data_IF_396438222134
#
_entry.id   IF_396438222134
#
_cell.length_a   1.000
_cell.length_b   1.000
_cell.length_c   1.000
_cell.angle_alpha   90.00
_cell.angle_beta   90.00
_cell.angle_gamma   90.00
#
_symmetry.space_group_name_H-M   'P 1'
#
loop_
_entity.id
_entity.type
_entity.pdbx_description
1 polymer ?
#
# COMPACT_ATOMS: atom_id res chain seq x y z
N UNK A 1 -10.16 -3.20 -10.72
CA UNK A 1 -9.18 -1.73 -10.73
C UNK A 1 -8.10 -1.37 -11.81
N UNK A 2 -8.25 -0.56 -12.27
CA UNK A 2 -6.89 0.13 -12.83
C UNK A 2 -5.66 0.26 -12.33
N UNK A 3 -4.52 0.10 -12.67
CA UNK A 3 -3.55 0.52 -11.98
C UNK A 3 -3.44 2.23 -11.52
N UNK A 4 -3.59 3.05 -12.52
CA UNK A 4 -3.79 4.24 -12.38
C UNK A 4 -4.96 4.67 -11.27
N UNK A 5 -5.93 3.73 -11.24
CA UNK A 5 -6.93 4.34 -10.32
C UNK A 5 -6.64 4.08 -8.78
N UNK A 6 -5.93 2.78 -8.69
CA UNK A 6 -5.23 2.50 -7.12
C UNK A 6 -4.33 3.15 -6.66
N UNK A 7 -3.46 3.77 -7.79
CA UNK A 7 -2.42 4.65 -7.40
C UNK A 7 -2.87 6.02 -6.75
N UNK A 8 -4.16 6.50 -8.22
CA UNK A 8 -4.59 8.03 -7.37
C UNK A 8 -5.12 7.79 -5.83
N UNK A 9 -5.60 6.70 -5.88
CA UNK A 9 -6.86 6.69 -4.45
C UNK A 9 -5.62 6.56 -3.02
N UNK A 10 -4.49 5.75 -3.29
CA UNK A 10 -3.76 5.81 -2.39
C UNK A 10 -2.39 6.65 -2.45
N UNK A 11 -1.90 7.58 -3.21
CA UNK A 11 -1.59 9.11 -3.17
C UNK A 11 -2.91 10.20 -2.04
N UNK A 12 -3.88 9.89 -2.41
CA UNK A 12 -5.15 10.51 -1.68
C UNK A 12 -4.81 10.69 0.19
N UNK A 13 -4.96 9.14 -0.13
CA UNK A 13 -5.09 8.67 1.61
C UNK A 13 -3.71 9.32 2.00
N UNK A 14 -2.36 8.98 1.59
CA UNK A 14 -1.18 9.01 2.10
C UNK A 14 -1.19 11.29 2.41
N UNK A 15 -1.45 11.55 1.35
CA UNK A 15 -1.81 12.94 1.28
C UNK A 15 -2.44 13.39 2.60
N UNK A 16 -3.82 12.80 2.83
CA UNK A 16 -4.76 13.14 3.84
C UNK A 16 -4.47 12.57 5.12
N UNK A 17 -3.73 11.30 5.47
CA UNK A 17 -2.79 10.62 6.22
C UNK A 17 -1.99 11.33 7.01
N UNK A 18 -0.87 11.91 6.60
CA UNK A 18 0.50 12.06 6.67
C UNK A 18 0.23 13.58 7.52
N UNK A 19 -0.62 14.24 7.26
CA UNK A 19 -1.42 15.85 7.59
C UNK A 19 -1.59 15.78 8.68
N UNK A 20 -1.66 16.54 9.88
CA UNK A 20 -2.01 16.47 11.35
C UNK A 20 -3.47 17.19 11.14
N UNK A 21 -3.34 17.96 10.30
CA UNK A 21 -4.91 18.83 9.85
C UNK A 21 -5.89 19.08 8.93
N UNK A 22 -6.84 19.54 8.73
CA UNK A 22 -7.40 19.73 7.38
C UNK A 22 -6.43 20.21 5.98
N UNK A 23 -6.56 19.56 4.89
CA UNK A 23 -5.99 19.99 4.25
C UNK A 23 -7.09 20.65 2.88
N UNK A 24 -6.40 21.77 2.66
CA UNK A 24 -7.44 22.77 1.25
C UNK A 24 -7.32 22.27 0.00
N UNK A 25 -8.37 21.51 -0.79
CA UNK A 25 -8.27 21.11 -1.84
C UNK A 25 -7.55 21.43 -2.91
N UNK A 26 -7.31 22.98 -2.90
CA UNK A 26 -6.23 23.42 -3.85
C UNK A 26 -4.98 22.50 -3.57
N UNK A 27 -4.51 22.67 -1.98
CA UNK A 27 -3.52 21.48 -1.84
C UNK A 27 -3.20 20.25 -2.41
N UNK A 28 -4.54 19.23 -2.07
CA UNK A 28 -4.69 18.25 -2.40
C UNK A 28 -4.37 18.47 -4.36
N UNK A 29 -5.46 19.06 -4.94
CA UNK A 29 -5.28 18.94 -6.57
C UNK A 29 -3.70 18.89 -7.01
N UNK A 30 -2.57 20.25 -5.69
CA UNK A 30 -1.19 20.47 -6.39
C UNK A 30 -0.33 18.50 -5.58
N UNK A 31 -0.62 18.05 -5.08
CA UNK A 31 0.21 17.04 -4.44
C UNK A 31 -0.32 15.61 -5.36
N UNK A 32 -1.34 15.43 -5.12
CA UNK A 32 -1.79 14.14 -5.94
C UNK A 32 -1.79 14.25 -7.36
N UNK A 33 -0.86 13.60 -7.97
CA UNK A 33 -0.68 13.90 -9.50
C UNK A 33 -1.78 13.85 -10.58
N UNK A 34 -2.48 12.66 -10.46
CA UNK A 34 -3.47 12.96 -11.11
C UNK A 34 -4.40 13.48 -11.21
N UNK A 35 -4.86 14.46 -10.31
CA UNK A 35 -5.71 16.05 -10.53
C UNK A 35 -5.08 17.13 -11.04
N UNK A 36 -3.62 17.32 -11.14
CA UNK A 36 -2.96 18.49 -11.24
C UNK A 36 -3.72 19.40 -12.65
N UNK A 37 -3.58 17.98 -13.72
CA UNK A 37 -3.50 18.63 -14.98
C UNK A 37 -5.44 18.77 -15.76
N UNK A 38 -6.16 18.11 -14.38
CA UNK A 38 -7.64 18.15 -15.00
C UNK A 38 -8.09 19.36 -15.02
N UNK A 39 -9.30 20.18 -15.60
CA UNK A 39 -9.82 21.13 -16.01
C UNK A 39 -10.70 21.34 -14.03
N UNK A 40 -10.98 22.59 -13.60
CA UNK A 40 -12.06 22.59 -12.53
C UNK A 40 -12.67 21.25 -11.93
N UNK A 41 -13.93 21.62 -13.25
CA UNK A 41 -15.08 20.34 -13.23
C UNK A 41 -14.60 19.17 -13.56
N UNK A 42 -13.48 18.99 -13.72
CA UNK A 42 -13.31 16.92 -14.03
C UNK A 42 -12.54 16.79 -12.76
N UNK A 43 -11.79 17.57 -12.21
CA UNK A 43 -11.13 17.31 -10.54
C UNK A 43 -12.21 17.31 -9.87
N UNK A 44 -13.07 18.41 -9.67
CA UNK A 44 -14.41 18.00 -8.73
C UNK A 44 -14.72 16.53 -9.04
N UNK A 45 -15.26 16.66 -10.00
CA UNK A 45 -16.12 15.15 -10.23
C UNK A 45 -15.38 13.95 -10.22
N UNK A 46 -14.29 13.83 -10.07
CA UNK A 46 -13.03 13.23 -9.86
C UNK A 46 -12.82 13.03 -8.00
N UNK A 47 -12.73 14.01 -7.85
CA UNK A 47 -12.16 13.91 -6.19
C UNK A 47 -13.37 13.94 -5.48
N UNK A 48 -15.20 14.06 -5.92
CA UNK A 48 -16.20 13.58 -5.04
C UNK A 48 -15.90 11.96 -5.04
N UNK A 49 -15.85 11.34 -6.69
CA UNK A 49 -15.97 10.16 -6.90
C UNK A 49 -15.10 9.14 -5.95
N UNK A 50 -13.47 9.94 -5.73
CA UNK A 50 -12.44 8.89 -5.21
C UNK A 50 -12.89 8.99 -3.41
N UNK A 51 -13.31 10.06 -3.18
CA UNK A 51 -14.63 10.08 -1.47
C UNK A 51 -15.44 8.89 -1.72
N UNK A 52 -16.19 9.10 -2.39
CA UNK A 52 -17.45 7.61 -2.46
C UNK A 52 -16.21 6.40 -2.57
N UNK A 53 -15.45 6.51 -3.02
CA UNK A 53 -14.77 5.01 -3.09
C UNK A 53 -13.98 4.72 -1.88
N UNK A 54 -13.37 5.49 -1.28
CA UNK A 54 -12.67 5.69 0.05
C UNK A 54 -13.34 5.37 0.88
N UNK A 55 -14.67 6.09 1.30
CA UNK A 55 -16.14 5.70 2.02
C UNK A 55 -16.12 4.42 2.22
N UNK A 56 -16.23 3.42 0.54
CA UNK A 56 -17.09 1.94 0.73
C UNK A 56 -16.30 1.33 0.97
N UNK A 57 -14.89 1.58 0.56
CA UNK A 57 -13.83 0.83 1.50
C UNK A 57 -13.28 0.99 3.54
N UNK A 58 -14.20 2.39 3.70
CA UNK A 58 -14.52 1.95 5.27
C UNK A 58 -13.04 3.27 5.67
N UNK A 59 -12.30 3.85 4.69
CA UNK A 59 -12.34 5.63 5.04
C UNK A 59 -12.91 6.56 4.79
N UNK A 60 -13.45 7.03 5.69
CA UNK A 60 -14.28 8.27 5.38
C UNK A 60 -13.07 9.23 5.67
N UNK A 61 -13.39 10.44 4.42
CA UNK A 61 -12.35 11.84 4.47
C UNK A 61 -13.90 12.44 5.14
N UNK A 62 -12.80 13.39 6.49
CA UNK A 62 -13.70 14.21 7.25
C UNK A 62 -13.83 16.09 6.17
N UNK A 63 -14.70 16.45 6.37
CA UNK A 63 -14.85 17.61 5.78
C UNK A 63 -15.07 19.26 7.02
N UNK A 64 -13.87 19.75 7.07
CA UNK A 64 -13.78 21.08 8.27
C UNK A 64 -13.39 22.02 7.83
N UNK A 65 -13.26 23.10 8.81
CA UNK A 65 -12.50 24.11 8.15
C UNK A 65 -10.33 24.36 8.54
N UNK A 66 -10.06 24.44 7.69
CA UNK A 66 -8.50 24.64 7.52
C UNK A 66 -8.22 26.09 8.31
N UNK A 67 -9.04 27.11 8.80
CA UNK A 67 -8.22 28.39 9.71
C UNK A 67 -9.47 28.28 10.07
N UNK A 68 -9.60 28.90 11.25
CA UNK A 68 -10.87 29.53 12.26
C UNK A 68 -11.16 30.73 11.64
N UNK A 69 -10.13 31.83 11.28
CA UNK A 69 -9.92 32.60 10.86
C UNK A 69 -10.52 33.29 9.92
N UNK A 70 -10.39 32.38 8.36
CA UNK A 70 -11.13 32.44 7.04
C UNK A 70 -11.65 31.52 6.66
N UNK A 71 -13.09 32.23 6.28
CA UNK A 71 -14.44 31.09 5.78
C UNK A 71 -14.21 29.97 4.16
N UNK A 72 -13.38 30.62 3.62
CA UNK A 72 -13.01 30.42 2.40
C UNK A 72 -12.96 29.36 1.57
N UNK A 73 -12.32 28.36 2.26
CA UNK A 73 -12.16 26.94 1.62
C UNK A 73 -12.61 25.79 2.46
N UNK A 74 -13.12 24.73 2.15
CA UNK A 74 -13.42 23.64 3.55
C UNK A 74 -12.14 23.02 2.94
N UNK A 75 -11.54 22.24 4.28
CA UNK A 75 -10.54 21.27 4.17
C UNK A 75 -10.75 19.88 4.41
N UNK A 76 -9.99 19.02 4.45
CA UNK A 76 -10.09 17.45 4.16
C UNK A 76 -9.35 16.90 4.74
N UNK A 77 -9.65 15.68 5.80
CA UNK A 77 -8.57 15.16 6.73
C UNK A 77 -9.09 13.50 6.34
N UNK A 78 -8.42 12.58 6.77
CA UNK A 78 -8.26 11.04 7.40
C UNK A 78 -8.14 10.95 8.93
N UNK A 79 -8.87 10.57 9.79
CA UNK A 79 -8.55 10.32 11.20
C UNK A 79 -8.13 8.74 11.45
N UNK A 80 -6.48 9.24 11.38
CA UNK A 80 -5.94 8.09 11.88
C UNK A 80 -6.50 6.94 12.99
N UNK A 81 -7.14 7.52 13.84
CA UNK A 81 -7.71 6.58 14.86
C UNK A 81 -9.45 6.10 13.61
N UNK A 82 -9.56 6.28 12.69
CA UNK A 82 -10.76 5.51 11.92
C UNK A 82 -9.89 4.80 10.98
N UNK A 83 -8.26 4.83 10.86
CA UNK A 83 -7.73 3.76 10.04
C UNK A 83 -6.83 2.86 11.04
N UNK A 84 -6.97 3.30 12.19
CA UNK A 84 -6.27 2.09 13.35
C UNK A 84 -7.18 0.93 13.16
N UNK A 85 -6.34 -0.38 13.11
CA UNK A 85 -7.29 -1.27 13.36
C UNK A 85 -7.03 -1.46 14.99
N UNK A 86 -8.65 -1.58 15.28
CA UNK A 86 -8.68 -1.93 16.68
C UNK A 86 -7.59 -3.16 17.49
N UNK A 87 -7.67 -3.50 18.73
CA UNK A 87 -6.84 -4.59 19.15
C UNK A 87 -7.36 -5.93 19.06
N UNK A 88 -6.40 -6.57 18.38
CA UNK A 88 -7.13 -7.58 17.81
C UNK A 88 -6.73 -8.83 18.75
N UNK A 89 -7.92 -9.75 19.29
CA UNK A 89 -7.47 -11.25 19.61
C UNK A 89 -7.34 -11.92 18.97
N UNK A 90 -6.85 -12.47 18.89
CA UNK A 90 -6.62 -14.33 18.04
C UNK A 90 -6.76 -15.48 18.56
N UNK A 91 -7.90 -16.84 18.55
CA UNK A 91 -7.08 -17.71 19.09
C UNK A 91 -6.33 -18.10 17.96
N UNK A 92 -5.92 -19.62 18.89
CA UNK A 92 -4.71 -20.20 18.44
C UNK A 92 -4.51 -20.71 16.98
N UNK A 93 -6.05 -21.28 16.55
CA UNK A 93 -6.29 -21.48 15.64
C UNK A 93 -6.61 -20.44 13.93
N UNK A 94 -7.38 -19.45 14.75
CA UNK A 94 -7.36 -18.00 14.08
C UNK A 94 -5.53 -17.56 13.56
N UNK A 95 -5.02 -17.61 14.63
CA UNK A 95 -3.20 -16.93 14.27
C UNK A 95 -2.60 -17.77 13.55
N UNK A 96 -2.83 -19.31 13.90
CA UNK A 96 -2.20 -20.39 12.68
C UNK A 96 -2.71 -20.04 11.42
N UNK A 97 -3.81 -19.86 10.96
CA UNK A 97 -4.52 -19.16 9.51
C UNK A 97 -3.60 -18.30 9.21
N UNK A 98 -3.75 -17.12 10.19
CA UNK A 98 -3.11 -15.47 9.40
C UNK A 98 -1.96 -16.01 9.28
N UNK A 99 -0.77 -16.87 9.81
CA UNK A 99 0.89 -17.21 10.16
C UNK A 99 0.94 -17.91 8.67
N UNK A 100 -0.01 -18.89 8.24
CA UNK A 100 0.03 -19.36 7.02
C UNK A 100 -0.08 -18.46 5.80
N UNK A 101 -1.20 -17.40 5.70
CA UNK A 101 -1.84 -16.67 4.88
C UNK A 101 -0.40 -15.43 4.30
N UNK A 102 0.65 -15.38 5.60
CA UNK A 102 1.62 -14.48 5.93
C UNK A 102 2.71 -15.30 5.34
N UNK A 103 2.91 -16.21 5.06
CA UNK A 103 4.09 -16.83 4.59
C UNK A 103 3.86 -17.42 3.01
N UNK A 104 2.62 -17.33 2.65
CA UNK A 104 1.82 -17.86 1.04
C UNK A 104 2.22 -16.17 0.58
N UNK A 105 1.86 -15.55 1.30
CA UNK A 105 1.97 -13.93 0.54
C UNK A 105 4.11 -13.83 0.15
N UNK A 106 4.35 -13.65 1.30
CA UNK A 106 6.08 -13.87 1.22
C UNK A 106 6.51 -14.47 -0.03
N UNK A 107 6.14 -16.12 0.02
CA UNK A 107 6.52 -16.68 -0.88
C UNK A 107 6.28 -16.17 -2.11
N UNK A 108 5.12 -15.90 -2.48
CA UNK A 108 4.44 -15.37 -3.61
C UNK A 108 5.21 -14.20 -4.21
N UNK A 109 5.66 -12.96 -3.12
CA UNK A 109 6.69 -11.99 -3.66
C UNK A 109 8.09 -12.53 -3.91
N UNK A 110 8.71 -13.74 -3.31
CA UNK A 110 10.00 -14.15 -3.81
C UNK A 110 9.65 -15.04 -5.58
N UNK A 111 8.45 -15.72 -5.60
CA UNK A 111 8.45 -16.78 -6.38
C UNK A 111 8.76 -15.99 -7.97
N UNK A 112 8.68 -15.32 -7.78
CA UNK A 112 9.21 -14.46 -9.15
C UNK A 112 10.59 -14.11 -9.46
N UNK A 113 11.12 -13.51 -8.29
CA UNK A 113 12.83 -13.86 -8.69
C UNK A 113 13.47 -14.95 -8.67
N UNK A 114 12.94 -15.72 -7.77
CA UNK A 114 13.72 -17.08 -7.79
C UNK A 114 13.36 -17.91 -9.11
N UNK A 115 11.95 -17.56 -9.86
CA UNK A 115 12.01 -18.05 -11.22
C UNK A 115 13.17 -17.60 -12.16
N UNK A 116 13.51 -16.65 -11.86
CA UNK A 116 14.38 -15.78 -13.19
C UNK A 116 15.79 -16.12 -12.67
N UNK A 117 15.82 -16.74 -11.28
CA UNK A 117 17.29 -16.52 -10.96
C UNK A 117 17.95 -18.78 -11.64
N UNK A 118 16.38 -19.13 -10.88
CA UNK A 118 16.80 -20.62 -11.63
C UNK A 118 16.91 -20.32 -13.16
N UNK A 119 16.27 -19.73 -14.15
CA UNK A 119 16.30 -19.78 -15.17
C UNK A 119 18.22 -19.32 -15.88
N UNK A 120 18.56 -17.91 -14.98
CA UNK A 120 19.98 -17.86 -14.88
C UNK A 120 20.98 -19.09 -14.85
N UNK A 121 20.53 -19.99 -13.47
CA UNK A 121 21.25 -21.13 -13.20
C UNK A 121 21.25 -21.93 -13.95
N UNK A 122 19.76 -22.48 -14.41
CA UNK A 122 20.36 -23.74 -15.93
C UNK A 122 20.78 -23.31 -17.01
N UNK A 123 20.92 -21.48 -17.48
CA UNK A 123 21.54 -21.26 -18.47
C UNK A 123 23.27 -21.18 -18.04
N UNK A 124 23.80 -21.09 -16.96
CA UNK A 124 24.85 -21.34 -16.75
C UNK A 124 25.49 -22.55 -16.31
N UNK A 125 24.14 -23.94 -17.04
CA UNK A 125 24.80 -24.82 -16.52
C UNK A 125 24.90 -25.55 -15.60
N UNK A 126 24.20 -24.85 -14.40
CA UNK A 126 23.96 -25.70 -12.86
C UNK A 126 22.26 -26.45 -12.97
N UNK A 127 22.33 -27.69 -12.99
CA UNK A 127 21.39 -28.28 -12.78
C UNK A 127 20.56 -28.23 -10.99
N UNK A 128 19.33 -27.76 -11.04
CA UNK A 128 18.55 -27.40 -9.81
C UNK A 128 17.60 -28.53 -9.44
N UNK A 129 17.62 -29.21 -8.38
CA UNK A 129 16.21 -29.68 -8.31
C UNK A 129 15.29 -29.09 -7.63
N UNK A 130 14.45 -29.00 -8.18
CA UNK A 130 13.13 -27.73 -7.15
C UNK A 130 12.40 -28.90 -6.15
N UNK A 131 12.40 -30.10 -6.35
CA UNK A 131 11.72 -31.04 -5.32
C UNK A 131 13.01 -31.34 -4.11
N UNK A 132 14.30 -31.30 -4.19
CA UNK A 132 15.06 -30.62 -2.87
C UNK A 132 14.55 -29.49 -2.21
N UNK A 133 14.69 -28.31 -3.35
CA UNK A 133 14.39 -27.25 -2.69
C UNK A 133 13.16 -27.15 -1.88
N UNK A 134 11.82 -27.71 -1.89
CA UNK A 134 11.00 -27.62 -1.24
C UNK A 134 11.20 -28.04 0.08
N UNK A 135 12.10 -29.05 0.32
CA UNK A 135 11.91 -30.06 1.25
C UNK A 135 12.90 -29.09 2.73
N UNK A 136 13.57 -28.11 2.33
CA UNK A 136 14.58 -26.77 2.92
C UNK A 136 13.72 -25.70 3.05
N UNK A 137 13.11 -24.97 3.84
CA UNK A 137 13.09 -23.91 3.99
C UNK A 137 13.78 -22.55 4.83
N UNK A 138 15.04 -22.72 4.18
CA UNK A 138 16.02 -21.56 4.65
C UNK A 138 15.29 -20.17 4.59
N UNK A 139 15.29 -19.30 6.18
CA UNK A 139 14.96 -18.34 6.37
C UNK A 139 16.63 -17.33 6.47
N UNK A 140 16.36 -16.44 6.25
CA UNK A 140 16.78 -14.91 6.50
C UNK A 140 16.44 -14.10 6.74
N UNK A 141 16.80 -13.57 7.71
CA UNK A 141 16.06 -12.37 8.35
C UNK A 141 16.89 -10.84 8.02
N UNK A 142 15.79 -9.93 7.65
CA UNK A 142 16.19 -8.78 7.80
C UNK A 142 17.96 -8.33 8.23
N UNK A 143 17.56 -8.19 9.20
CA UNK A 143 18.83 -8.27 10.15
C UNK A 143 19.97 -8.69 9.73
N UNK A 144 20.14 -9.72 9.60
CA UNK A 144 21.59 -10.53 8.95
C UNK A 144 22.44 -9.89 8.38
N UNK A 145 23.49 -10.04 8.55
CA UNK A 145 24.77 -9.47 7.69
C UNK A 145 24.67 -9.47 6.15
N UNK A 146 24.29 -11.02 5.41
CA UNK A 146 24.29 -11.96 4.80
C UNK A 146 22.61 -11.15 3.86
N UNK A 147 21.78 -10.65 4.51
CA UNK A 147 20.74 -10.29 3.63
C UNK A 147 20.94 -9.34 2.50
N UNK A 148 21.46 -8.25 2.49
CA UNK A 148 21.65 -7.76 1.35
C UNK A 148 22.34 -7.76 0.31
N UNK A 149 23.74 -8.58 0.74
CA UNK A 149 24.49 -9.33 -0.70
C UNK A 149 23.48 -10.08 -1.21
N UNK A 150 22.47 -11.25 -0.56
CA UNK A 150 21.62 -12.09 -1.31
C UNK A 150 20.51 -11.53 -1.59
N UNK A 151 19.91 -10.85 -1.47
CA UNK A 151 18.75 -9.82 -2.31
C UNK A 151 19.73 -8.81 -3.35
N UNK A 152 20.70 -8.42 -3.60
CA UNK A 152 21.25 -7.53 -4.58
C UNK A 152 21.91 -8.78 -5.83
N UNK A 153 21.76 -9.59 -5.45
CA UNK A 153 22.55 -10.74 -6.40
C UNK A 153 21.76 -11.26 -7.64
#
# INVERSE_FOLDING_TARGET
MSTRKSERLMNLVICLLVTRGYVPKGRIRKVVEAYRDQTDDAFEKMFERDKDELREIGIPIEVGSHEALFDDEPGYRIRRTAFELPEITLEPDEAAVVGLAARVWQHAGLARQTSDALVKLRAGGVSVDRDALALVEPRLAAAEPAFEPLWDA
#
